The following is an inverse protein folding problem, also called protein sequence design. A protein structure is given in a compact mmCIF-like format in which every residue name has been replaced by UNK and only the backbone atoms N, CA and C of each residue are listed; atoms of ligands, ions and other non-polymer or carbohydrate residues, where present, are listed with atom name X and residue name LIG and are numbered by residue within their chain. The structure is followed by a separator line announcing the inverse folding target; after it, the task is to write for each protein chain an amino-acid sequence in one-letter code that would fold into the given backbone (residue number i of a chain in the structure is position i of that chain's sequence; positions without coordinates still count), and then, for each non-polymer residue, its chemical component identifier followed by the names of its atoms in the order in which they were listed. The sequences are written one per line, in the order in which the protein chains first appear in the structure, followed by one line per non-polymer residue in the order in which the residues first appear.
data_IF_157213474174
#
_entry.id   IF_157213474174
#
_cell.length_a   1.000
_cell.length_b   1.000
_cell.length_c   1.000
_cell.angle_alpha   90.00
_cell.angle_beta   90.00
_cell.angle_gamma   90.00
#
_symmetry.space_group_name_H-M   'P 1'
#
loop_
_entity.id
_entity.type
_entity.pdbx_description
1 polymer ?
#
# COMPACT_ATOMS: atom_id res chain seq x y z
N UNK A 1 -12.56 11.57 16.33
CA UNK A 1 -11.41 11.48 15.53
C UNK A 1 -11.56 9.69 15.46
N UNK A 2 -11.03 9.52 14.02
CA UNK A 2 -11.40 8.59 12.86
C UNK A 2 -10.12 7.92 13.00
N UNK A 3 -10.21 6.27 13.59
CA UNK A 3 -8.70 5.74 13.14
C UNK A 3 -8.42 5.31 11.83
N UNK A 4 -7.10 5.48 11.08
CA UNK A 4 -6.92 5.41 9.66
C UNK A 4 -6.49 4.01 9.61
N UNK A 5 -6.29 3.24 8.25
CA UNK A 5 -6.27 2.18 7.93
C UNK A 5 -5.07 1.97 7.12
N UNK A 6 -3.81 1.74 7.05
CA UNK A 6 -3.04 1.13 5.75
C UNK A 6 -3.37 -0.22 5.46
N UNK A 7 -3.79 -0.69 4.48
CA UNK A 7 -3.25 -2.21 3.83
C UNK A 7 -1.99 -1.82 3.07
N UNK A 8 -0.76 -3.19 3.09
CA UNK A 8 -0.50 -3.07 1.69
C UNK A 8 -0.01 -4.14 1.51
N UNK A 9 0.77 -4.38 -0.19
CA UNK A 9 0.95 -5.63 -0.54
C UNK A 9 2.17 -5.53 -1.43
N UNK A 10 2.71 -6.33 -1.82
CA UNK A 10 3.51 -6.61 -2.74
C UNK A 10 3.38 -7.57 -3.60
N UNK A 11 3.85 -7.35 -5.18
CA UNK A 11 3.44 -8.42 -6.20
C UNK A 11 4.77 -8.68 -6.60
N UNK A 12 5.27 -9.77 -6.94
CA UNK A 12 6.27 -10.64 -7.32
C UNK A 12 5.80 -11.01 -8.71
N UNK A 13 6.23 -10.65 -10.28
CA UNK A 13 6.11 -11.59 -11.65
C UNK A 13 7.80 -11.92 -12.01
N UNK A 14 7.68 -13.25 -12.70
CA UNK A 14 8.58 -13.35 -13.44
C UNK A 14 10.32 -12.49 -13.79
N UNK A 15 9.42 -11.30 -13.91
CA UNK A 15 10.45 -10.15 -14.24
C UNK A 15 10.33 -8.70 -13.48
N UNK A 16 9.58 -8.65 -13.14
CA UNK A 16 8.95 -7.65 -12.34
C UNK A 16 8.36 -7.63 -10.84
N UNK A 17 9.03 -6.83 -10.40
CA UNK A 17 7.93 -6.09 -8.36
C UNK A 17 7.30 -5.09 -8.41
N UNK A 18 6.37 -5.09 -7.78
CA UNK A 18 5.60 -3.85 -7.84
C UNK A 18 5.15 -3.71 -5.86
N UNK A 19 4.65 -3.13 -5.82
CA UNK A 19 3.73 -2.66 -4.45
C UNK A 19 3.13 -2.29 -4.22
N UNK A 20 1.79 -1.88 -3.86
CA UNK A 20 0.51 -1.28 -3.43
C UNK A 20 0.23 -0.93 -2.25
N UNK A 21 -0.41 0.57 -2.21
CA UNK A 21 -0.26 0.49 -0.60
C UNK A 21 -2.41 1.33 -0.83
N UNK A 22 -3.11 1.36 0.62
CA UNK A 22 -4.42 2.25 0.73
C UNK A 22 -4.64 2.28 1.91
N UNK A 23 -4.63 3.71 2.45
CA UNK A 23 -5.07 4.47 3.38
C UNK A 23 -6.67 4.62 3.44
N UNK A 24 -7.45 4.17 4.65
CA UNK A 24 -9.09 4.57 4.51
C UNK A 24 -9.20 4.86 6.05
N UNK A 25 -9.88 5.78 5.90
CA UNK A 25 -10.64 6.26 7.51
C UNK A 25 -11.56 5.59 7.56
N UNK A 26 -11.80 5.47 8.95
CA UNK A 26 -13.07 4.50 9.70
C UNK A 26 -14.62 4.24 9.45
N UNK A 27 -14.95 5.31 7.93
CA UNK A 27 -16.16 4.78 7.38
C UNK A 27 -15.60 4.50 5.92
N UNK A 28 -14.36 3.90 5.55
CA UNK A 28 -13.74 3.33 5.01
C UNK A 28 -13.46 3.91 3.19
N UNK A 29 -13.33 5.40 3.95
CA UNK A 29 -13.36 6.34 2.51
C UNK A 29 -11.74 6.15 2.56
N UNK A 30 -11.64 6.10 1.29
CA UNK A 30 -10.06 6.48 0.57
C UNK A 30 -9.52 7.48 1.02
N UNK A 31 -8.36 7.58 1.69
CA UNK A 31 -7.54 8.92 1.86
C UNK A 31 -6.60 9.04 0.73
N UNK A 32 -5.45 8.31 0.64
CA UNK A 32 -4.70 7.92 -1.08
C UNK A 32 -4.35 6.18 -0.80
N UNK A 33 -4.22 6.21 -2.22
CA UNK A 33 -3.86 4.85 -2.82
C UNK A 33 -2.66 5.29 -4.14
N UNK A 34 -1.95 4.33 -3.76
CA UNK A 34 -0.37 4.24 -4.38
C UNK A 34 -0.02 2.96 -4.84
N UNK A 35 0.61 2.68 -6.41
CA UNK A 35 1.28 1.61 -6.31
C UNK A 35 2.96 2.32 -7.51
N UNK A 36 3.82 0.95 -6.97
CA UNK A 36 5.01 1.63 -7.18
C UNK A 36 5.82 0.46 -7.90
N UNK A 37 6.13 0.70 -9.06
CA UNK A 37 7.19 0.09 -9.88
C UNK A 37 8.41 -0.61 -9.13
N UNK A 38 8.81 -1.42 -8.70
CA UNK A 38 9.50 -1.81 -7.82
C UNK A 38 11.21 -2.42 -8.39
N UNK A 39 11.09 -2.58 -9.88
CA UNK A 39 11.80 -3.51 -10.81
C UNK A 39 11.88 -4.98 -10.69
N UNK A 40 13.03 -5.27 -10.25
CA UNK A 40 13.23 -6.59 -9.97
C UNK A 40 13.79 -7.07 -8.62
N UNK A 41 12.41 -7.36 -7.79
CA UNK A 41 13.11 -8.22 -6.04
C UNK A 41 12.06 -9.38 -5.83
N UNK A 42 12.97 -9.73 -4.51
CA UNK A 42 12.16 -10.84 -4.04
C UNK A 42 10.53 -10.57 -3.32
N UNK A 43 9.48 -11.38 -3.36
CA UNK A 43 8.44 -10.63 -2.96
C UNK A 43 8.13 -10.56 -1.74
N UNK A 44 8.95 -10.92 -0.51
CA UNK A 44 9.04 -10.16 0.80
C UNK A 44 9.71 -9.14 0.84
N UNK A 45 10.61 -8.40 0.16
CA UNK A 45 10.91 -7.51 -0.69
C UNK A 45 9.91 -5.99 -0.70
N UNK A 46 9.25 -6.81 -1.85
CA UNK A 46 8.28 -5.64 -2.17
C UNK A 46 7.47 -5.46 -0.96
N UNK A 47 7.23 -6.61 -0.55
CA UNK A 47 5.58 -6.71 0.91
C UNK A 47 6.70 -5.61 1.71
N UNK A 48 7.56 -5.60 2.02
CA UNK A 48 8.15 -5.15 3.33
C UNK A 48 8.91 -3.59 2.45
N UNK A 49 9.26 -3.00 1.74
CA UNK A 49 8.72 -2.02 0.67
C UNK A 49 7.57 -1.08 0.76
N UNK A 50 6.76 -2.47 0.45
CA UNK A 50 4.87 -1.62 0.35
C UNK A 50 4.68 -1.03 1.81
N UNK A 51 5.00 -1.69 2.65
CA UNK A 51 4.77 -1.14 4.45
C UNK A 51 5.59 -0.02 4.11
N UNK A 52 6.75 0.51 3.98
CA UNK A 52 7.75 1.22 4.39
C UNK A 52 6.92 2.52 3.30
N UNK A 53 6.93 2.38 2.50
CA UNK A 53 6.28 3.32 1.36
C UNK A 53 4.97 3.91 2.08
N UNK A 54 4.34 3.04 2.55
CA UNK A 54 2.92 2.98 3.22
C UNK A 54 2.99 4.10 4.34
N UNK A 55 3.68 3.36 5.27
CA UNK A 55 3.91 4.14 6.74
C UNK A 55 4.42 5.80 6.18
N UNK A 56 5.30 5.95 5.01
CA UNK A 56 5.99 7.62 4.64
C UNK A 56 4.25 8.34 4.10
N UNK A 57 3.92 7.88 3.55
CA UNK A 57 2.42 7.89 2.88
C UNK A 57 1.48 8.47 3.86
N UNK A 58 1.35 7.37 5.16
CA UNK A 58 0.64 7.85 5.99
C UNK A 58 1.25 9.35 6.99
N UNK A 59 2.53 9.43 6.91
CA UNK A 59 3.10 10.22 7.78
C UNK A 59 3.13 11.50 6.98
N UNK A 60 2.99 11.61 5.45
CA UNK A 60 2.70 12.60 4.78
C UNK A 60 1.12 13.21 4.60
N UNK A 61 0.08 12.39 4.88
CA UNK A 61 -1.01 12.88 5.37
C UNK A 61 -1.47 13.66 6.43
N UNK A 62 -0.21 13.52 7.43
CA UNK A 62 -0.18 14.04 8.57
C UNK A 62 -0.98 12.95 9.68
N UNK A 63 -1.80 11.69 9.37
CA UNK A 63 -2.50 10.93 10.00
C UNK A 63 -1.67 10.52 11.53
N UNK A 64 -2.05 10.42 12.53
CA UNK A 64 -1.02 10.27 14.03
C UNK A 64 -1.56 9.37 14.85
N UNK A 65 -3.14 8.25 13.84
CA UNK A 65 -3.17 7.24 14.56
C UNK A 65 -3.48 5.89 13.25
N UNK A 66 -2.99 4.74 13.14
CA UNK A 66 -2.79 3.72 12.02
C UNK A 66 -3.22 2.66 12.89
N UNK A 67 -4.27 1.75 11.73
CA UNK A 67 -3.86 0.45 11.49
C UNK A 67 -2.98 0.01 10.20
N UNK A 68 -1.99 -0.61 10.53
CA UNK A 68 -1.17 -1.46 9.64
C UNK A 68 -1.43 -2.80 9.15
N UNK A 69 -2.20 -3.31 8.53
CA UNK A 69 -2.49 -4.22 7.93
C UNK A 69 -1.73 -5.09 6.61
N UNK A 70 -1.04 -6.26 6.50
CA UNK A 70 -0.57 -6.72 5.50
C UNK A 70 -0.74 -8.62 6.04
N UNK A 71 -0.78 -9.17 4.73
CA UNK A 71 -0.84 -10.67 4.54
C UNK A 71 0.43 -11.21 4.48
N UNK A 72 1.70 -10.36 4.65
CA UNK A 72 2.74 -11.18 5.04
C UNK A 72 2.99 -11.21 6.47
N UNK A 73 3.05 -12.98 6.71
CA UNK A 73 3.95 -13.00 8.36
C UNK A 73 5.26 -12.92 8.55
N UNK A 74 5.85 -13.09 7.52
CA UNK A 74 7.38 -12.90 7.99
C UNK A 74 7.54 -11.04 8.26
N UNK A 75 6.72 -10.33 7.32
CA UNK A 75 7.27 -8.98 7.69
C UNK A 75 6.31 -8.14 8.64
N UNK A 76 5.02 -8.54 9.25
CA UNK A 76 4.03 -8.05 10.36
C UNK A 76 4.94 -8.85 11.14
N UNK A 77 5.24 -9.47 11.70
CA UNK A 77 6.17 -10.53 12.73
C UNK A 77 7.47 -10.17 12.96
N UNK A 78 8.08 -9.58 11.85
CA UNK A 78 9.53 -9.00 11.97
C UNK A 78 8.87 -7.16 12.43
N UNK A 79 8.03 -6.82 11.71
CA UNK A 79 7.90 -5.04 12.44
C UNK A 79 7.18 -5.40 13.65
N UNK A 80 6.51 -6.13 14.69
CA UNK A 80 6.29 -7.01 15.39
C UNK A 80 7.17 -6.76 16.34
N UNK A 81 8.19 -7.38 16.13
CA UNK A 81 9.70 -7.85 16.75
C UNK A 81 9.29 -9.33 17.48
N UNK A 82 8.05 -9.74 17.16
CA UNK A 82 7.70 -11.56 17.67
C UNK A 82 9.27 -12.32 17.07
N UNK A 83 9.38 -11.87 15.71
CA UNK A 83 10.26 -12.89 14.65
C UNK A 83 11.73 -12.32 14.61
N UNK A 84 12.74 -13.19 14.91
CA UNK A 84 13.98 -12.17 14.33
C UNK A 84 13.87 -11.83 12.55
N UNK A 85 14.30 -10.64 12.42
CA UNK A 85 14.26 -9.70 11.43
C UNK A 85 15.20 -10.99 10.55
N UNK A 86 15.14 -11.10 9.33
CA UNK A 86 15.65 -11.34 8.43
C UNK A 86 16.80 -10.34 7.88
N UNK A 87 18.16 -10.77 8.04
CA UNK A 87 19.58 -9.70 7.75
C UNK A 87 19.08 -8.93 6.47
N UNK A 88 18.50 -9.73 5.10
CA UNK A 88 17.90 -8.82 3.68
C UNK A 88 16.83 -7.96 4.42
N UNK A 89 15.74 -7.76 4.99
CA UNK A 89 14.94 -7.19 5.65
C UNK A 89 15.46 -6.24 6.53
N UNK A 90 16.62 -6.67 7.50
CA UNK A 90 16.91 -5.88 8.62
C UNK A 90 16.70 -4.37 8.61
N UNK A 91 17.39 -3.63 7.53
CA UNK A 91 17.59 -2.22 8.05
C UNK A 91 15.80 -1.86 7.48
N UNK A 92 15.10 -2.24 6.40
CA UNK A 92 14.18 -1.67 5.72
C UNK A 92 12.71 -1.73 7.18
N UNK A 93 13.08 -2.85 8.25
CA UNK A 93 11.69 -3.27 9.27
C UNK A 93 12.71 -1.86 10.63
N UNK A 94 14.04 -1.75 10.31
CA UNK A 94 14.46 -1.26 11.25
C UNK A 94 13.61 0.46 11.06
N UNK A 95 13.72 0.44 9.63
CA UNK A 95 13.44 2.11 9.25
C UNK A 95 12.14 2.37 9.68
N UNK A 96 11.22 1.10 9.07
CA UNK A 96 9.66 1.16 9.59
C UNK A 96 10.11 1.29 10.94
N UNK A 97 10.48 1.07 11.98
CA UNK A 97 10.03 0.58 13.96
C UNK A 97 10.36 1.98 14.17
N UNK A 98 11.66 3.15 13.16
CA UNK A 98 12.12 4.09 13.62
C UNK A 98 10.80 4.69 12.75
N UNK A 99 9.66 5.35 11.44
CA UNK A 99 9.15 5.65 11.09
C UNK A 99 7.54 5.84 11.97
N UNK A 100 7.45 4.62 12.56
CA UNK A 100 6.23 4.15 13.75
C UNK A 100 6.52 4.97 14.97
N UNK A 101 7.54 5.87 15.22
CA UNK A 101 7.36 6.87 16.08
C UNK A 101 7.02 8.43 16.19
N UNK A 102 6.14 8.54 14.54
CA UNK A 102 5.79 9.74 14.40
C UNK A 102 4.44 9.71 14.59
N UNK A 103 3.66 8.22 14.96
CA UNK A 103 2.46 8.38 15.22
C UNK A 103 2.38 8.32 16.96
N UNK A 104 1.14 8.06 17.48
CA UNK A 104 0.48 8.45 18.78
C UNK A 104 -0.43 7.00 19.49
N UNK A 105 -0.84 6.80 18.13
CA UNK A 105 -0.76 5.14 18.50
C UNK A 105 -1.04 4.36 16.97
N UNK A 106 -0.36 2.94 17.11
CA UNK A 106 0.05 2.20 15.96
C UNK A 106 -0.53 0.93 16.57
N UNK A 107 -1.13 0.40 15.71
CA UNK A 107 -1.69 -1.08 15.83
C UNK A 107 -1.51 -2.04 14.53
N UNK A 108 -1.29 -3.23 14.99
CA UNK A 108 -0.36 -3.75 13.30
C UNK A 108 -1.30 -4.88 13.66
N UNK A 109 -1.70 -5.62 12.46
CA UNK A 109 -2.52 -7.06 12.30
C UNK A 109 -1.80 -7.48 11.10
N UNK A 110 -1.39 -8.99 10.73
CA UNK A 110 -2.00 -9.93 9.79
C UNK A 110 -3.32 -10.06 9.63
N UNK A 111 -3.35 -9.89 8.08
CA UNK A 111 -4.63 -9.99 7.62
C UNK A 111 -4.51 -11.46 6.57
N UNK A 112 -5.86 -11.93 6.58
CA UNK A 112 -5.93 -13.21 5.25
C UNK A 112 -5.96 -12.63 3.76
N UNK A 113 -5.21 -13.07 3.16
CA UNK A 113 -5.38 -12.61 1.59
C UNK A 113 -6.88 -11.90 1.07
N UNK A 114 -7.24 -12.72 1.18
CA UNK A 114 -9.19 -12.48 1.13
C UNK A 114 -9.29 -10.74 0.92
N UNK A 115 -8.70 -10.52 2.69
CA UNK A 115 -9.18 -9.11 3.11
C UNK A 115 -8.03 -8.36 2.58
N UNK A 116 -6.79 -8.72 2.12
CA UNK A 116 -5.57 -7.65 1.64
C UNK A 116 -5.92 -7.74 -0.31
N UNK A 117 -6.76 -7.91 -0.45
CA UNK A 117 -7.21 -7.83 -2.31
C UNK A 117 -7.52 -6.40 -2.89
N UNK A 118 -7.58 -5.36 -1.93
CA UNK A 118 -7.64 -4.15 -2.41
C UNK A 118 -5.91 -3.97 -2.50
N UNK A 119 -4.91 -3.74 -1.73
CA UNK A 119 -3.70 -3.67 -1.96
C UNK A 119 -2.98 -4.56 -2.99
N UNK A 120 -3.40 -5.65 -3.27
CA UNK A 120 -2.93 -6.61 -4.12
C UNK A 120 -2.97 -6.12 -5.52
N UNK A 121 -4.53 -5.87 -5.59
CA UNK A 121 -4.97 -5.14 -6.77
C UNK A 121 -4.04 -3.92 -7.21
N UNK A 122 -4.01 -2.96 -6.54
CA UNK A 122 -3.03 -2.12 -6.31
C UNK A 122 -1.58 -2.25 -7.06
N UNK A 123 -1.24 -3.44 -6.29
CA UNK A 123 0.06 -3.91 -6.29
C UNK A 123 0.33 -4.03 -7.86
N UNK A 124 -0.44 -4.73 -8.05
CA UNK A 124 -0.37 -5.40 -9.40
C UNK A 124 -0.57 -4.48 -10.81
N UNK A 125 -1.41 -3.16 -10.51
CA UNK A 125 -0.89 -2.03 -11.67
C UNK A 125 0.08 -1.27 -11.66
N UNK A 126 0.82 -1.32 -10.45
CA UNK A 126 2.49 -0.86 -10.50
C UNK A 126 3.44 -2.00 -11.44
N UNK A 127 2.90 -3.08 -12.09
CA UNK A 127 3.68 -4.05 -13.10
C UNK A 127 3.96 -3.46 -14.43
N UNK A 128 2.18 -2.41 -14.60
CA UNK A 128 2.40 -1.83 -15.86
C UNK A 128 2.79 -0.24 -15.69
N UNK A 129 3.38 -0.21 -14.99
CA UNK A 129 3.37 1.61 -14.70
C UNK A 129 5.00 1.49 -14.94
N UNK A 130 5.92 2.95 -15.52
CA UNK A 130 7.78 2.82 -15.39
C UNK A 130 8.13 3.13 -14.09
N UNK A 131 7.27 3.99 -13.62
CA UNK A 131 7.41 4.19 -12.14
C UNK A 131 6.83 4.28 -11.14
N UNK A 132 6.68 5.13 -10.46
CA UNK A 132 5.39 5.32 -8.94
C UNK A 132 4.58 5.80 -9.49
N UNK A 133 3.24 5.51 -9.54
CA UNK A 133 2.10 5.89 -10.01
C UNK A 133 1.01 6.39 -8.54
N UNK A 134 1.04 7.71 -8.77
CA UNK A 134 -0.43 8.17 -7.75
C UNK A 134 -1.59 7.79 -7.96
N UNK A 135 -2.72 7.13 -7.35
CA UNK A 135 -4.05 6.69 -7.52
C UNK A 135 -4.50 7.72 -6.52
N UNK A 136 -5.09 9.07 -7.16
CA UNK A 136 -5.62 9.64 -5.89
C UNK A 136 -7.05 9.65 -6.61
N UNK A 137 -8.28 9.84 -5.65
CA UNK A 137 -9.69 9.37 -6.06
C UNK A 137 -10.19 11.03 -5.31
N UNK A 138 -10.55 11.68 -6.42
CA UNK A 138 -10.95 13.00 -6.15
C UNK A 138 -12.76 13.24 -5.32
N UNK A 139 -13.30 11.40 -5.41
CA UNK A 139 -14.43 11.25 -4.35
C UNK A 139 -14.38 10.00 -3.97
N UNK A 140 -15.33 9.42 -3.21
CA UNK A 140 -15.31 7.92 -2.17
C UNK A 140 -15.72 7.31 -3.29
N UNK A 141 -14.55 6.78 -3.51
CA UNK A 141 -14.87 5.69 -5.22
C UNK A 141 -14.17 4.42 -4.31
N UNK A 142 -15.30 3.81 -4.50
CA UNK A 142 -15.40 2.14 -4.23
C UNK A 142 -14.10 1.32 -4.81
N UNK A 143 -13.42 0.37 -4.38
CA UNK A 143 -12.39 -0.47 -5.01
C UNK A 143 -12.75 -1.06 -6.36
N UNK A 144 -14.32 -1.45 -7.08
CA UNK A 144 -14.64 -1.66 -8.22
C UNK A 144 -14.66 -0.48 -9.06
N UNK A 145 -14.96 0.69 -8.22
CA UNK A 145 -15.07 1.66 -9.27
C UNK A 145 -13.44 2.45 -9.61
N UNK A 146 -12.43 2.23 -8.94
CA UNK A 146 -11.18 2.22 -9.18
C UNK A 146 -10.47 1.25 -9.71
N UNK A 147 -10.94 -0.12 -10.22
CA UNK A 147 -10.85 -1.13 -11.22
C UNK A 147 -11.33 -0.69 -12.15
N UNK A 148 -12.42 -0.56 -12.47
CA UNK A 148 -13.27 0.04 -14.10
C UNK A 148 -12.24 1.13 -14.62
N UNK A 149 -11.79 2.10 -13.93
CA UNK A 149 -11.23 3.44 -14.30
C UNK A 149 -10.11 2.97 -14.97
N UNK A 150 -8.94 2.24 -14.26
CA UNK A 150 -7.58 1.86 -14.22
C UNK A 150 -7.31 0.89 -15.40
N UNK A 151 -8.58 0.20 -15.94
CA UNK A 151 -8.50 -0.92 -16.98
C UNK A 151 -8.51 -0.37 -18.55
N UNK A 152 -8.70 1.41 -18.50
CA UNK A 152 -9.38 2.11 -19.85
C UNK A 152 -7.77 2.93 -20.00
N UNK A 153 -7.30 3.11 -18.80
CA UNK A 153 -6.16 4.52 -18.67
C UNK A 153 -4.56 3.98 -19.03
N UNK A 154 -4.38 4.55 -20.03
CA UNK A 154 -3.19 4.62 -20.66
C UNK A 154 -1.67 4.78 -19.28
N UNK A 155 -1.10 3.88 -19.45
CA UNK A 155 0.02 3.20 -17.89
C UNK A 155 1.28 4.34 -18.21
N UNK A 156 1.64 4.85 -19.03
CA UNK A 156 2.68 5.90 -18.85
C UNK A 156 2.52 7.03 -18.45
N UNK A 157 1.19 7.65 -17.51
CA UNK A 157 0.90 8.81 -16.99
C UNK A 157 1.27 8.54 -15.15
N UNK A 158 2.14 9.38 -14.73
CA UNK A 158 2.59 9.44 -13.33
C UNK A 158 1.65 10.03 -12.23
N UNK A 159 0.57 10.45 -12.52
CA UNK A 159 -0.27 10.23 -12.04
C UNK A 159 -1.76 10.31 -12.71
N UNK A 160 -2.37 9.25 -11.81
CA UNK A 160 -3.93 9.03 -12.50
C UNK A 160 -5.11 9.73 -11.28
N UNK A 161 -5.94 10.53 -11.04
CA UNK A 161 -6.85 11.11 -10.91
C UNK A 161 -8.28 10.33 -11.45
N UNK A 162 -8.76 9.95 -10.42
CA UNK A 162 -9.83 9.48 -10.50
C UNK A 162 -10.98 10.27 -9.88
N UNK A 163 -12.15 10.45 -11.25
CA UNK A 163 -13.29 11.21 -10.33
C UNK A 163 -14.54 10.47 -10.33
N UNK A 164 -15.60 10.22 -9.58
CA UNK A 164 -16.73 9.92 -9.76
C UNK A 164 -17.27 10.19 -11.16
N UNK A 165 -17.06 11.37 -11.71
CA UNK A 165 -17.39 11.48 -13.38
C UNK A 165 -16.75 10.10 -14.09
N UNK A 166 -15.52 9.96 -14.01
CA UNK A 166 -15.02 8.70 -14.89
C UNK A 166 -16.06 7.23 -15.15
N UNK A 167 -16.64 7.22 -14.24
CA UNK A 167 -17.99 5.96 -14.17
C UNK A 167 -19.16 6.18 -15.22
N UNK A 168 -19.07 7.16 -15.94
CA UNK A 168 -19.79 7.27 -17.47
C UNK A 168 -19.41 7.41 -18.78
N UNK A 169 -18.84 6.51 -18.64
CA UNK A 169 -18.97 5.65 -20.63
C UNK A 169 -18.62 4.31 -20.81
#
# INVERSE_FOLDING_TARGET
MGAFKLNFDGSCKSSSAAAGIIIRDCNGKTISARTFNLGSTQVFMAEAMALHKGIQEAISNGIKEIYIEGDNLLVINSLKGIWKTPWKLHNIIQDCKTLLQHFNSVHIQHIFREASRAADWIANVGHLTVDTMYITTSSSLKLEEIKNVLSSYDVTTKHVTLAAGDLAQ
#
